data_IF_073546755364
#
_entry.id   IF_073546755364
#
_cell.length_a   1.000
_cell.length_b   1.000
_cell.length_c   1.000
_cell.angle_alpha   90.00
_cell.angle_beta   90.00
_cell.angle_gamma   90.00
#
_symmetry.space_group_name_H-M   'P 1'
#
loop_
_entity.id
_entity.type
_entity.pdbx_description
1 polymer ?
#
# COMPACT_ATOMS: atom_id res chain seq x y z
N UNK A 1 -40.99 -21.59 -52.49
CA UNK A 1 -41.78 -21.42 -51.35
C UNK A 1 -40.85 -21.41 -50.44
N UNK A 2 -40.56 -20.59 -49.72
CA UNK A 2 -39.74 -20.15 -48.86
C UNK A 2 -38.97 -20.68 -47.56
N UNK A 3 -38.27 -21.40 -47.56
CA UNK A 3 -37.53 -21.99 -46.16
C UNK A 3 -37.05 -20.51 -45.57
N UNK A 4 -37.47 -20.72 -43.99
CA UNK A 4 -37.26 -19.37 -42.86
C UNK A 4 -36.08 -20.03 -42.33
N UNK A 5 -34.73 -19.37 -42.37
CA UNK A 5 -33.79 -19.65 -41.72
C UNK A 5 -33.90 -18.62 -40.41
N UNK A 6 -34.79 -19.05 -39.23
CA UNK A 6 -34.66 -18.38 -38.21
C UNK A 6 -33.38 -18.42 -37.37
N UNK A 7 -32.13 -17.08 -37.10
CA UNK A 7 -30.83 -17.51 -36.84
C UNK A 7 -31.30 -16.75 -35.30
N UNK A 8 -31.22 -17.80 -34.46
CA UNK A 8 -31.56 -17.19 -32.86
C UNK A 8 -30.03 -16.79 -32.38
N UNK A 9 -29.89 -15.23 -31.99
CA UNK A 9 -28.57 -14.67 -31.44
C UNK A 9 -28.61 -14.94 -29.95
N UNK A 10 -27.75 -15.61 -29.46
CA UNK A 10 -27.88 -15.58 -28.27
C UNK A 10 -26.64 -14.47 -27.80
N UNK A 11 -27.56 -13.77 -27.03
CA UNK A 11 -26.73 -12.38 -26.38
C UNK A 11 -25.76 -12.56 -25.05
N UNK A 12 -24.90 -13.31 -24.83
CA UNK A 12 -24.01 -13.86 -23.55
C UNK A 12 -23.76 -12.21 -22.88
N UNK A 13 -24.38 -12.35 -22.02
CA UNK A 13 -24.26 -11.08 -21.21
C UNK A 13 -23.20 -11.26 -20.36
N UNK A 14 -21.93 -10.82 -20.70
CA UNK A 14 -20.97 -11.14 -19.72
C UNK A 14 -20.65 -9.82 -18.59
N UNK A 15 -21.60 -10.66 -17.39
CA UNK A 15 -21.44 -9.98 -16.07
C UNK A 15 -19.96 -9.95 -15.74
N UNK A 16 -19.41 -8.44 -16.07
CA UNK A 16 -18.55 -7.93 -15.23
C UNK A 16 -18.13 -7.94 -14.16
N UNK A 17 -18.08 -9.60 -13.52
CA UNK A 17 -17.32 -9.55 -12.03
C UNK A 17 -16.38 -8.79 -11.58
N UNK A 18 -16.53 -7.42 -11.30
CA UNK A 18 -15.81 -7.07 -10.52
C UNK A 18 -15.10 -7.45 -9.54
N UNK A 19 -13.50 -8.11 -9.71
CA UNK A 19 -12.90 -9.09 -8.65
C UNK A 19 -12.71 -7.76 -7.95
N UNK A 20 -13.24 -8.11 -6.51
CA UNK A 20 -12.75 -7.64 -5.32
C UNK A 20 -11.51 -8.09 -5.19
N UNK A 21 -10.40 -7.84 -5.64
CA UNK A 21 -9.23 -7.84 -6.04
C UNK A 21 -8.72 -7.20 -4.98
N UNK A 22 -7.59 -7.30 -3.94
CA UNK A 22 -7.00 -6.01 -2.92
C UNK A 22 -6.01 -5.21 -3.78
N UNK A 23 -6.20 -3.92 -2.99
CA UNK A 23 -5.74 -2.82 -4.43
C UNK A 23 -3.97 -2.79 -4.08
N UNK A 24 -3.48 -3.40 -3.25
CA UNK A 24 -2.20 -3.70 -3.89
C UNK A 24 -1.47 -4.49 -5.22
N UNK A 25 -1.16 -4.25 -6.15
CA UNK A 25 -1.02 -4.72 -7.74
C UNK A 25 -1.82 -3.72 -8.78
N UNK A 26 -3.04 -3.10 -7.78
CA UNK A 26 -3.18 -1.84 -8.66
C UNK A 26 -2.74 -1.22 -9.58
N UNK A 27 -3.59 -0.80 -10.76
CA UNK A 27 -2.53 0.24 -12.10
C UNK A 27 -2.75 1.16 -11.43
N UNK A 28 -1.80 2.11 -11.55
CA UNK A 28 -1.68 3.79 -11.28
C UNK A 28 -3.27 4.47 -11.55
N UNK A 29 -3.34 4.19 -12.50
CA UNK A 29 -4.33 4.79 -13.26
C UNK A 29 -5.95 4.57 -13.03
N UNK A 30 -6.02 3.01 -12.22
CA UNK A 30 -7.05 2.86 -12.00
C UNK A 30 -7.08 3.28 -10.10
N UNK A 31 -5.91 2.74 -9.85
CA UNK A 31 -5.51 3.78 -7.92
C UNK A 31 -6.24 5.25 -7.93
N UNK A 32 -6.13 6.09 -9.13
CA UNK A 32 -5.87 7.71 -8.77
C UNK A 32 -7.74 7.76 -9.44
N UNK A 33 -8.07 6.89 -10.89
CA UNK A 33 -9.94 7.38 -10.85
C UNK A 33 -10.60 6.84 -9.71
N UNK A 34 -10.11 5.69 -9.06
CA UNK A 34 -11.28 5.74 -7.95
C UNK A 34 -10.66 6.51 -6.82
N UNK A 35 -10.17 6.97 -5.93
CA UNK A 35 -9.61 7.80 -5.32
C UNK A 35 -10.00 9.14 -5.78
N UNK A 36 -9.79 9.55 -7.05
CA UNK A 36 -10.40 11.14 -7.34
C UNK A 36 -12.31 10.90 -7.17
N UNK A 37 -12.79 9.72 -7.82
CA UNK A 37 -14.38 9.68 -7.61
C UNK A 37 -14.50 9.55 -6.33
N UNK A 38 -13.29 9.17 -5.43
CA UNK A 38 -14.20 9.17 -3.78
C UNK A 38 -13.40 10.42 -3.45
N UNK A 39 -12.93 11.79 -4.01
CA UNK A 39 -12.88 13.07 -3.36
C UNK A 39 -11.20 13.08 -3.04
N UNK A 40 -10.35 11.86 -2.98
CA UNK A 40 -8.84 12.25 -3.46
C UNK A 40 -8.46 13.55 -3.59
N UNK A 41 -7.19 13.91 -2.79
CA UNK A 41 -6.49 15.43 -3.81
C UNK A 41 -5.44 14.65 -3.71
N UNK A 42 -4.40 14.76 -5.15
CA UNK A 42 -3.11 14.50 -5.21
C UNK A 42 -2.44 15.53 -4.81
N UNK A 43 -1.07 15.50 -3.62
CA UNK A 43 -0.30 16.61 -2.99
C UNK A 43 0.75 16.97 -4.45
N UNK A 44 0.53 18.00 -5.04
CA UNK A 44 1.62 18.38 -5.91
C UNK A 44 3.13 18.96 -4.97
N UNK A 45 2.88 20.06 -4.52
CA UNK A 45 3.66 20.96 -3.88
C UNK A 45 4.90 20.26 -2.70
N UNK A 46 6.20 20.45 -3.57
CA UNK A 46 7.51 19.73 -2.43
C UNK A 46 7.51 19.97 -1.90
N UNK A 47 7.80 21.62 -1.32
CA UNK A 47 7.43 22.18 0.32
C UNK A 47 6.39 20.84 1.28
N UNK A 48 4.82 20.79 0.26
CA UNK A 48 3.86 19.88 1.15
C UNK A 48 4.26 18.32 0.99
N UNK A 49 4.82 17.93 -0.36
CA UNK A 49 5.55 15.98 0.22
C UNK A 49 6.34 16.23 1.25
N UNK A 50 7.87 17.20 0.74
CA UNK A 50 9.13 16.84 1.95
C UNK A 50 8.14 16.84 3.37
N UNK A 51 7.55 17.54 3.75
CA UNK A 51 7.44 17.68 4.88
C UNK A 51 5.88 16.40 5.45
N UNK A 52 5.49 15.73 4.35
CA UNK A 52 4.52 14.59 4.69
C UNK A 52 5.32 13.22 4.56
N UNK A 53 6.63 13.02 3.70
CA UNK A 53 7.58 12.27 3.71
C UNK A 53 8.23 12.12 5.62
N UNK A 54 8.53 12.75 5.71
CA UNK A 54 8.97 13.03 7.19
C UNK A 54 8.89 11.85 7.97
N UNK A 55 9.56 11.12 8.20
CA UNK A 55 9.26 10.34 9.44
C UNK A 55 8.62 8.76 9.27
N UNK A 56 8.62 8.71 7.62
CA UNK A 56 7.67 7.40 6.95
C UNK A 56 9.14 6.01 6.88
N UNK A 57 7.77 5.14 7.50
CA UNK A 57 9.05 3.95 7.51
C UNK A 57 9.62 3.17 6.22
N UNK A 58 9.44 3.99 5.56
CA UNK A 58 10.23 3.22 3.77
C UNK A 58 11.17 4.37 3.72
N UNK A 59 11.46 5.41 4.39
CA UNK A 59 12.58 6.32 4.09
C UNK A 59 13.96 5.32 4.23
N UNK A 60 13.86 4.57 5.03
CA UNK A 60 14.97 4.08 4.89
C UNK A 60 15.58 2.56 3.95
N UNK A 61 14.66 2.37 3.20
CA UNK A 61 14.61 1.98 2.12
C UNK A 61 14.69 2.76 0.74
N UNK A 62 14.52 4.03 0.00
CA UNK A 62 14.63 4.47 -1.06
C UNK A 62 15.86 4.36 -1.73
N UNK A 63 16.87 4.11 -1.41
CA UNK A 63 18.24 3.60 -1.88
C UNK A 63 18.33 2.23 -2.52
N UNK A 64 16.89 1.60 -1.90
CA UNK A 64 16.76 -0.02 -2.60
C UNK A 64 15.56 -0.31 -3.61
N UNK A 65 14.68 1.05 -3.75
CA UNK A 65 13.62 0.39 -4.44
C UNK A 65 14.16 0.33 -5.96
N UNK A 66 13.39 -0.58 -6.54
CA UNK A 66 13.56 -0.74 -7.63
C UNK A 66 13.41 0.16 -8.71
N UNK A 67 14.00 0.14 -10.25
CA UNK A 67 13.67 0.79 -11.22
C UNK A 67 12.49 1.24 -11.72
N UNK A 68 12.23 2.16 -12.29
CA UNK A 68 10.66 2.87 -12.03
C UNK A 68 9.80 3.11 -11.01
N UNK A 69 9.91 3.28 -9.77
CA UNK A 69 9.50 3.13 -8.23
C UNK A 69 9.10 4.88 -8.45
N UNK A 70 8.18 5.00 -7.82
CA UNK A 70 7.26 6.26 -8.07
C UNK A 70 6.48 6.60 -6.85
N UNK A 71 6.58 7.45 -5.80
CA UNK A 71 6.25 7.56 -4.19
C UNK A 71 5.02 8.77 -4.37
N UNK A 72 3.39 8.46 -4.30
CA UNK A 72 2.70 9.43 -4.58
C UNK A 72 2.07 9.84 -3.52
N UNK A 73 1.35 10.96 -2.76
CA UNK A 73 1.06 10.85 -1.54
C UNK A 73 -0.29 11.73 -1.92
N UNK A 74 -1.41 10.93 -1.74
CA UNK A 74 -2.65 11.91 -1.59
C UNK A 74 -3.48 12.15 0.06
N UNK A 75 -4.20 13.13 -0.38
CA UNK A 75 -5.31 13.19 0.83
C UNK A 75 -6.44 12.66 0.51
N UNK A 76 -7.07 12.54 1.63
CA UNK A 76 -8.92 12.26 1.74
C UNK A 76 -9.55 13.08 3.05
N UNK A 77 -10.44 14.06 2.82
CA UNK A 77 -11.29 14.52 3.82
C UNK A 77 -11.55 13.28 4.42
N UNK A 78 -12.81 13.51 6.43
CA UNK A 78 -13.19 12.22 6.61
C UNK A 78 -14.69 12.27 5.78
N UNK A 79 -14.88 13.64 5.53
CA UNK A 79 -16.61 13.65 5.18
C UNK A 79 -16.57 13.36 3.55
N UNK A 80 -15.44 12.99 2.62
CA UNK A 80 -15.40 12.18 1.35
C UNK A 80 -15.16 13.78 0.24
N UNK A 81 -15.54 14.64 0.86
CA UNK A 81 -15.20 16.17 -0.29
C UNK A 81 -13.93 16.20 -0.86
N UNK A 82 -13.78 16.82 -1.84
CA UNK A 82 -12.70 17.35 -2.25
C UNK A 82 -12.22 18.33 -1.48
N UNK A 83 -10.74 18.58 -0.81
CA UNK A 83 -10.41 19.60 -0.26
C UNK A 83 -10.11 20.97 -1.48
N UNK A 84 -10.30 22.38 -0.51
CA UNK A 84 -9.86 23.26 -1.69
C UNK A 84 -8.22 23.10 -1.59
N UNK A 85 -7.86 23.68 -2.40
CA UNK A 85 -6.24 23.75 -2.73
C UNK A 85 -5.66 24.91 -1.77
N UNK A 86 -6.56 26.25 -1.30
CA UNK A 86 -6.18 27.13 -0.14
C UNK A 86 -6.04 26.03 1.03
N UNK A 87 -6.50 25.35 1.93
CA UNK A 87 -6.98 24.31 2.45
C UNK A 87 -5.32 23.96 2.80
N UNK A 88 -4.87 23.69 1.57
CA UNK A 88 -3.29 22.39 2.00
C UNK A 88 -2.10 23.04 2.60
N UNK A 89 -1.60 23.48 3.67
CA UNK A 89 -0.80 23.62 4.36
C UNK A 89 0.37 22.68 4.39
N UNK A 90 1.43 23.58 4.19
CA UNK A 90 2.80 22.72 3.90
C UNK A 90 3.22 21.33 5.69
N UNK A 91 3.10 22.81 6.71
CA UNK A 91 3.43 22.68 8.09
C UNK A 91 1.64 22.01 8.98
N UNK A 92 1.10 21.83 8.59
CA UNK A 92 -0.35 20.99 9.36
C UNK A 92 -1.24 20.36 8.27
N UNK A 93 -1.04 19.04 8.50
CA UNK A 93 -1.95 18.09 8.28
C UNK A 93 -3.40 18.28 8.72
N UNK A 94 -4.59 18.83 7.97
CA UNK A 94 -5.64 18.61 7.89
C UNK A 94 -6.55 17.03 8.38
N UNK A 95 -7.49 17.98 8.51
CA UNK A 95 -8.29 16.26 9.23
C UNK A 95 -8.24 15.62 8.18
N UNK A 96 -8.08 14.50 8.59
CA UNK A 96 -8.69 13.23 7.36
C UNK A 96 -7.03 12.66 7.09
N UNK A 97 -7.28 12.28 6.19
CA UNK A 97 -6.23 10.68 5.54
C UNK A 97 -4.86 11.51 4.77
N UNK A 98 -3.71 11.11 5.18
CA UNK A 98 -2.96 11.30 3.85
C UNK A 98 -2.58 9.40 3.78
N UNK A 99 -2.01 8.86 2.31
CA UNK A 99 -2.39 7.86 1.41
C UNK A 99 -1.12 8.26 1.28
N UNK A 100 0.22 7.64 1.08
CA UNK A 100 1.39 7.36 0.57
C UNK A 100 1.25 6.21 -0.33
N UNK A 101 1.42 5.88 -1.11
CA UNK A 101 1.35 4.84 -2.12
C UNK A 101 2.91 5.15 -3.16
N UNK A 102 3.72 3.46 -3.19
CA UNK A 102 4.83 3.48 -3.55
C UNK A 102 4.57 2.52 -4.74
N UNK A 103 4.44 2.84 -6.03
CA UNK A 103 4.27 2.49 -7.34
C UNK A 103 5.55 1.82 -7.80
N UNK A 104 5.92 0.43 -8.28
CA UNK A 104 7.02 -0.16 -9.10
C UNK A 104 6.46 -0.54 -10.60
N UNK A 105 6.85 -0.12 -11.53
CA UNK A 105 6.22 -0.32 -13.22
C UNK A 105 4.79 0.19 -13.36
N UNK A 106 4.45 1.18 -12.65
CA UNK A 106 2.90 1.46 -12.76
C UNK A 106 1.95 0.63 -11.81
N UNK A 107 2.39 -0.06 -10.72
CA UNK A 107 1.52 -1.29 -9.73
C UNK A 107 2.05 -0.69 -8.30
N UNK A 108 0.89 -0.62 -7.43
CA UNK A 108 1.48 -0.71 -6.48
C UNK A 108 1.86 -1.55 -5.55
N UNK A 109 2.94 -1.76 -4.95
CA UNK A 109 3.87 -2.49 -4.25
C UNK A 109 3.55 -2.05 -2.86
N UNK A 110 3.10 -1.26 -2.44
CA UNK A 110 3.10 -0.48 -0.82
C UNK A 110 2.43 0.47 -0.99
N UNK A 111 1.18 0.80 0.68
CA UNK A 111 0.64 1.76 0.64
C UNK A 111 0.01 1.92 2.05
N UNK A 112 0.67 3.31 2.57
CA UNK A 112 0.71 3.83 3.74
C UNK A 112 -0.15 4.70 4.18
N UNK A 113 -1.25 4.25 5.42
CA UNK A 113 -2.58 5.24 5.59
C UNK A 113 -2.19 5.63 6.80
N UNK A 114 -1.99 7.13 6.91
CA UNK A 114 -1.91 7.94 8.04
C UNK A 114 -3.18 8.74 8.30
N UNK A 115 -3.75 8.46 9.78
CA UNK A 115 -4.66 9.36 9.92
C UNK A 115 -3.82 10.50 10.78
N UNK A 116 -4.49 11.48 10.34
CA UNK A 116 -4.46 13.24 10.90
C UNK A 116 -4.16 13.32 12.69
N UNK A 117 -5.04 12.41 13.07
CA UNK A 117 -5.22 11.77 14.63
C UNK A 117 -5.01 10.62 14.93
N UNK A 118 -5.24 9.71 15.90
CA UNK A 118 -5.22 8.12 16.28
C UNK A 118 -6.27 7.88 15.72
N UNK A 119 -5.41 6.44 15.07
CA UNK A 119 -6.56 5.82 14.20
C UNK A 119 -7.22 4.45 15.05
N UNK A 120 -8.61 5.11 15.35
CA UNK A 120 -9.12 3.79 16.26
C UNK A 120 -9.77 2.66 15.45
N UNK A 121 -10.28 1.71 16.34
CA UNK A 121 -10.30 0.24 16.31
C UNK A 121 -11.00 0.01 14.72
N UNK A 122 -12.38 0.78 14.48
CA UNK A 122 -12.92 0.60 13.70
C UNK A 122 -12.48 1.35 12.30
N UNK A 123 -11.64 1.94 12.45
CA UNK A 123 -10.73 2.52 10.96
C UNK A 123 -10.39 1.91 10.76
N UNK A 124 -9.27 1.17 12.00
CA UNK A 124 -8.05 -0.09 11.27
C UNK A 124 -8.77 -1.22 10.88
N UNK A 125 -10.08 -1.80 11.44
CA UNK A 125 -10.83 -3.03 10.67
C UNK A 125 -11.14 -2.98 9.10
N UNK A 126 -11.82 -1.53 8.96
CA UNK A 126 -12.09 -0.90 7.70
C UNK A 126 -10.89 -1.23 6.99
N UNK A 127 -9.76 -0.74 7.30
CA UNK A 127 -8.51 -0.90 6.27
C UNK A 127 -8.34 -1.91 6.37
N UNK A 128 -8.12 -2.79 7.19
CA UNK A 128 -7.85 -4.12 6.52
C UNK A 128 -9.05 -4.63 6.18
N UNK A 129 -10.26 -4.86 5.69
CA UNK A 129 -11.43 -5.11 5.07
C UNK A 129 -10.95 -4.64 4.03
N UNK A 130 -10.65 -3.20 3.48
CA UNK A 130 -10.24 -2.52 1.98
C UNK A 130 -9.47 -3.22 1.27
N UNK A 131 -8.55 -4.28 2.04
CA UNK A 131 -7.25 -4.50 1.48
C UNK A 131 -7.01 -6.08 1.53
N UNK A 132 -8.16 -6.86 2.08
CA UNK A 132 -8.22 -8.30 1.69
C UNK A 132 -8.79 -8.99 0.51
N UNK A 133 -9.60 -8.35 -0.28
CA UNK A 133 -10.11 -8.42 -1.43
C UNK A 133 -11.19 -9.93 -1.28
N UNK A 134 -11.02 -10.83 -2.21
CA UNK A 134 -11.62 -11.92 -2.01
C UNK A 134 -10.81 -13.16 -0.92
N UNK A 135 -9.92 -12.57 -0.03
CA UNK A 135 -9.38 -13.17 0.92
C UNK A 135 -8.79 -12.43 2.47
N UNK A 136 -8.58 -13.15 3.39
CA UNK A 136 -8.87 -12.69 4.81
C UNK A 136 -7.30 -12.51 5.65
N UNK A 137 -7.11 -12.24 6.53
CA UNK A 137 -6.16 -11.49 7.43
C UNK A 137 -6.22 -12.28 8.12
N UNK A 138 -4.58 -13.02 8.23
CA UNK A 138 -4.56 -14.24 9.36
C UNK A 138 -3.62 -13.02 10.60
N UNK A 139 -3.68 -12.86 11.70
CA UNK A 139 -2.48 -12.18 12.75
C UNK A 139 -1.30 -12.89 12.76
N UNK A 140 -0.21 -12.56 12.85
CA UNK A 140 1.32 -12.95 13.20
C UNK A 140 1.35 -14.00 14.04
N UNK A 141 1.16 -14.93 13.98
CA UNK A 141 1.57 -15.70 15.39
C UNK A 141 3.21 -15.66 15.83
N UNK A 142 3.16 -15.92 17.21
CA UNK A 142 4.66 -15.58 18.05
C UNK A 142 5.14 -16.75 17.25
N UNK A 143 6.89 -16.74 16.77
CA UNK A 143 7.84 -17.32 16.43
C UNK A 143 7.93 -18.56 17.05
N UNK A 144 8.07 -19.70 16.98
CA UNK A 144 8.06 -20.51 17.63
C UNK A 144 10.08 -21.04 17.63
N UNK A 145 9.97 -21.52 18.82
CA UNK A 145 12.05 -21.67 18.59
C UNK A 145 11.66 -23.09 17.63
N UNK A 146 13.12 -22.75 16.79
CA UNK A 146 13.64 -23.60 15.66
C UNK A 146 12.55 -23.33 14.59
N UNK A 147 11.29 -22.00 14.00
CA UNK A 147 10.67 -21.65 13.02
C UNK A 147 12.37 -21.26 12.20
N UNK A 148 12.28 -21.01 10.94
CA UNK A 148 12.76 -20.39 9.77
C UNK A 148 12.78 -18.66 9.94
N UNK A 149 14.06 -18.14 10.23
CA UNK A 149 13.48 -16.85 10.34
C UNK A 149 12.56 -15.81 9.14
N UNK A 150 11.77 -15.33 9.42
CA UNK A 150 10.90 -14.79 8.43
C UNK A 150 11.63 -13.68 8.01
N UNK A 151 11.99 -13.30 7.03
CA UNK A 151 12.86 -12.27 6.42
C UNK A 151 11.69 -11.23 5.67
N UNK A 152 12.03 -10.09 6.31
CA UNK A 152 10.95 -8.44 6.08
C UNK A 152 11.34 -7.85 6.27
N UNK A 153 11.60 -6.19 5.45
CA UNK A 153 12.09 -5.47 6.01
C UNK A 153 11.13 -4.12 6.75
N UNK A 154 10.19 -4.39 6.50
CA UNK A 154 8.96 -3.91 7.21
C UNK A 154 8.60 -4.62 8.17
N UNK A 155 9.08 -5.56 8.47
CA UNK A 155 8.49 -6.53 10.18
C UNK A 155 6.26 -6.53 9.66
N UNK A 156 5.46 -7.82 10.31
CA UNK A 156 4.15 -7.23 10.22
C UNK A 156 4.06 -8.18 11.56
N UNK A 157 2.41 -7.38 11.65
CA UNK A 157 1.54 -7.72 12.10
C UNK A 157 0.41 -8.84 11.91
N UNK A 158 0.41 -8.43 10.88
CA UNK A 158 -0.86 -9.45 10.05
C UNK A 158 -0.08 -9.75 8.50
N UNK A 159 -0.36 -11.34 8.15
CA UNK A 159 -0.08 -11.44 6.70
C UNK A 159 -2.08 -12.22 6.33
N UNK A 160 -2.09 -11.67 4.84
CA UNK A 160 -3.24 -12.11 4.37
C UNK A 160 -3.33 -13.75 3.80
N UNK A 161 -4.18 -14.24 3.86
CA UNK A 161 -4.04 -15.64 3.73
C UNK A 161 -3.61 -16.75 2.76
N UNK A 162 -3.28 -15.67 1.40
CA UNK A 162 -2.73 -16.21 0.23
C UNK A 162 -1.54 -15.41 0.52
N UNK A 163 -1.01 -15.29 1.60
CA UNK A 163 0.40 -14.74 1.81
C UNK A 163 1.50 -13.93 0.54
N UNK A 164 0.13 -13.30 -0.03
CA UNK A 164 0.60 -11.69 -1.14
C UNK A 164 0.82 -10.71 -0.54
N UNK A 165 0.30 -10.36 0.64
CA UNK A 165 0.09 -9.04 1.48
C UNK A 165 0.32 -9.59 2.49
N UNK A 166 1.19 -8.20 3.37
CA UNK A 166 1.13 -8.20 4.80
C UNK A 166 1.16 -6.72 5.31
N UNK A 167 0.50 -6.59 6.39
CA UNK A 167 0.20 -5.31 7.03
C UNK A 167 0.98 -5.17 7.94
N UNK A 168 1.36 -3.81 8.50
CA UNK A 168 2.05 -3.54 9.93
C UNK A 168 1.41 -2.89 10.37
N UNK A 169 1.33 -2.34 11.80
CA UNK A 169 0.62 -1.01 12.17
C UNK A 169 2.25 -0.05 12.51
N UNK A 170 1.54 1.10 12.35
CA UNK A 170 2.90 1.78 12.69
C UNK A 170 2.55 3.04 13.70
N UNK A 171 3.08 3.03 15.31
CA UNK A 171 2.66 4.10 16.01
C UNK A 171 0.76 3.58 16.33
N UNK A 172 0.18 4.79 16.48
CA UNK A 172 -1.07 4.56 16.88
C UNK A 172 -2.12 5.55 15.86
N UNK A 173 -1.44 5.95 14.60
CA UNK A 173 -2.24 6.64 13.65
C UNK A 173 -1.51 6.50 12.27
N UNK A 174 -1.20 4.99 11.93
CA UNK A 174 -0.68 4.57 10.69
C UNK A 174 -0.55 3.09 10.37
N UNK A 175 -1.32 2.54 9.01
CA UNK A 175 -1.03 1.33 9.11
C UNK A 175 -0.50 1.20 7.46
N UNK A 176 0.10 0.09 7.71
CA UNK A 176 1.43 -0.20 6.32
C UNK A 176 0.42 -1.35 5.69
N UNK A 177 0.31 -1.40 4.14
CA UNK A 177 0.49 -2.65 3.64
C UNK A 177 0.90 -2.93 2.65
N UNK A 178 1.52 -3.83 2.23
CA UNK A 178 2.66 -3.68 1.20
C UNK A 178 2.36 -5.48 0.78
N UNK A 179 3.36 -5.54 -0.70
CA UNK A 179 3.40 -7.15 -1.18
C UNK A 179 4.30 -7.78 -0.35
N UNK A 180 4.33 -8.93 0.32
CA UNK A 180 5.38 -9.56 0.78
C UNK A 180 6.62 -9.90 -0.43
N UNK A 181 6.27 -10.19 -1.92
CA UNK A 181 7.36 -10.21 -2.38
C UNK A 181 8.12 -8.73 -2.57
N UNK A 182 7.84 -7.77 -2.43
CA UNK A 182 8.46 -6.71 -2.51
C UNK A 182 9.28 -6.30 -1.50
N UNK A 183 8.55 -6.57 0.31
CA UNK A 183 9.09 -6.69 1.03
C UNK A 183 10.48 -7.66 1.70
N UNK A 184 10.59 -9.04 0.88
CA UNK A 184 11.29 -9.82 0.94
C UNK A 184 12.48 -9.08 -0.01
N UNK A 185 12.30 -8.56 -1.16
CA UNK A 185 13.55 -7.98 -2.19
C UNK A 185 14.25 -6.78 -1.03
N UNK A 186 13.26 -5.79 -0.37
CA UNK A 186 14.05 -5.13 -0.17
C UNK A 186 15.04 -5.10 1.29
N UNK A 187 14.39 -6.52 2.09
CA UNK A 187 15.09 -6.63 2.92
C UNK A 187 16.46 -7.00 2.61
N UNK A 188 16.34 -8.02 1.50
CA UNK A 188 17.60 -8.75 1.14
C UNK A 188 18.83 -7.73 0.72
N UNK A 189 17.85 -7.06 -0.11
CA UNK A 189 18.94 -5.52 -0.53
C UNK A 189 19.48 -4.55 0.80
N UNK A 190 18.93 -4.64 1.95
CA UNK A 190 19.06 -4.17 2.99
C UNK A 190 19.94 -4.54 3.65
N UNK A 191 20.26 -6.01 3.82
CA UNK A 191 20.99 -6.39 4.31
C UNK A 191 22.70 -7.12 3.90
N UNK A 192 22.21 -6.93 2.56
CA UNK A 192 23.71 -7.07 1.59
C UNK A 192 24.42 -6.02 1.58
N UNK A 193 23.78 -4.52 1.58
CA UNK A 193 24.24 -3.52 1.58
C UNK A 193 24.98 -3.00 3.43
N UNK A 194 24.38 -3.86 4.55
CA UNK A 194 24.65 -3.76 5.89
C UNK A 194 26.44 -4.77 5.80
N UNK A 195 25.88 -5.69 4.91
CA UNK A 195 27.09 -6.57 5.38
C UNK A 195 28.37 -6.13 4.58
N UNK A 196 27.71 -5.68 3.38
CA UNK A 196 29.31 -5.19 2.63
C UNK A 196 29.31 -3.79 3.11
N UNK A 197 29.09 -2.74 4.31
CA UNK A 197 29.62 -1.91 5.30
C UNK A 197 30.24 -2.62 6.34
N UNK A 198 29.93 -3.50 6.65
CA UNK A 198 30.87 -4.42 8.19
C UNK A 198 32.36 -3.79 7.84
N UNK A 199 32.54 -2.96 9.16
CA UNK A 199 34.30 -2.66 9.58
C UNK A 199 34.51 -3.99 9.51
N UNK A 200 36.03 -3.52 8.93
CA UNK A 200 36.79 -4.78 8.61
C UNK A 200 37.46 -5.54 10.43
N UNK A 201 37.74 -4.38 11.45
CA UNK A 201 37.80 -4.59 12.55
C UNK A 201 37.44 -5.91 13.54
N UNK A 202 36.02 -6.04 12.40
CA UNK A 202 34.99 -6.92 13.52
C UNK A 202 35.50 -8.54 13.51
N UNK A 203 36.73 -8.94 12.20
CA UNK A 203 37.11 -9.80 11.54
C UNK A 203 38.04 -10.53 13.07
N UNK A 204 38.38 -9.66 14.10
CA UNK A 204 39.34 -9.99 14.81
C UNK A 204 39.47 -9.76 16.80
N UNK A 205 38.20 -9.82 16.50
CA UNK A 205 37.60 -9.50 17.97
C UNK A 205 37.03 -11.03 18.05
#
# INVERSE_FOLDING_TARGET
MYFHRQIIIQLILIISSTSLQARIGEDRLTFEKRLNISGGYQYRSENVLSNRKRGMPYNKFLDFLPAQSEIRIYYKTLDGRKPLAKDIQPNKMLEGWDVHVLFVGGKSVLELYRRSSNMNELEFTALLKLQAGNSFWEKKEQEKEGDPPIISAFSFDYERNDKLIRARKVGSSQILFFSSQFDVFLAEGFKQSQMDALPQSIKGF
#
